data_IF_136797821936
#
_entry.id   IF_136797821936
#
_cell.length_a   1.000
_cell.length_b   1.000
_cell.length_c   1.000
_cell.angle_alpha   90.00
_cell.angle_beta   90.00
_cell.angle_gamma   90.00
#
_symmetry.space_group_name_H-M   'P 1'
#
loop_
_entity.id
_entity.type
_entity.pdbx_description
1 polymer ?
#
# COMPACT_ATOMS: atom_id res chain seq x y z
N UNK A 1 18.31 -44.94 26.22
CA UNK A 1 19.00 -43.64 25.91
C UNK A 1 18.39 -43.00 24.85
N UNK A 2 17.77 -41.59 25.15
CA UNK A 2 16.97 -40.99 24.66
C UNK A 2 17.61 -39.70 23.88
N UNK A 3 18.12 -40.46 22.36
CA UNK A 3 18.44 -38.97 21.94
C UNK A 3 17.35 -38.17 20.71
N UNK A 4 17.96 -37.05 21.64
CA UNK A 4 16.98 -35.58 21.46
C UNK A 4 17.38 -35.17 20.06
N UNK A 5 15.99 -35.58 19.57
CA UNK A 5 16.02 -34.33 17.72
C UNK A 5 15.76 -33.16 18.52
N UNK A 6 16.60 -32.60 18.18
CA UNK A 6 16.84 -31.26 18.00
C UNK A 6 16.63 -31.04 17.00
N UNK A 7 14.81 -30.50 17.12
CA UNK A 7 14.37 -30.32 15.54
C UNK A 7 14.75 -28.57 15.76
N UNK A 8 15.87 -28.32 14.74
CA UNK A 8 16.13 -26.81 14.18
C UNK A 8 14.93 -26.27 13.65
N UNK A 9 14.61 -25.96 14.69
CA UNK A 9 13.29 -24.71 14.42
C UNK A 9 13.83 -23.77 13.52
N UNK A 10 14.44 -23.37 12.25
CA UNK A 10 14.81 -22.78 11.59
C UNK A 10 13.37 -21.76 11.07
N UNK A 11 12.82 -21.25 12.21
CA UNK A 11 11.81 -20.51 11.94
C UNK A 11 12.30 -19.15 11.42
N UNK A 12 12.76 -18.75 10.06
CA UNK A 12 12.89 -17.94 9.71
C UNK A 12 12.08 -16.84 9.77
N UNK A 13 12.31 -16.12 10.90
CA UNK A 13 11.49 -15.04 11.07
C UNK A 13 11.64 -14.02 10.22
N UNK A 14 10.12 -14.14 9.69
CA UNK A 14 9.97 -13.15 8.32
C UNK A 14 9.78 -11.86 9.53
N UNK A 15 10.78 -10.89 9.59
CA UNK A 15 10.78 -9.77 10.29
C UNK A 15 9.63 -8.88 9.38
N UNK A 16 8.30 -8.57 10.57
CA UNK A 16 7.60 -7.86 9.62
C UNK A 16 8.19 -6.50 9.37
N UNK A 17 7.80 -5.83 8.35
CA UNK A 17 7.89 -4.46 7.95
C UNK A 17 6.66 -3.54 8.31
N UNK A 18 6.85 -2.14 9.00
CA UNK A 18 6.08 -1.58 8.90
C UNK A 18 5.87 -0.31 7.73
N UNK A 19 4.47 -0.23 7.49
CA UNK A 19 4.04 0.17 6.27
C UNK A 19 2.89 0.89 6.31
N UNK A 20 2.67 2.58 5.65
CA UNK A 20 2.14 3.08 5.28
C UNK A 20 1.67 3.62 4.10
N UNK A 21 0.01 3.14 4.28
CA UNK A 21 -0.52 3.97 2.68
C UNK A 21 -0.91 4.65 3.20
N UNK A 22 -0.61 5.94 1.96
CA UNK A 22 -1.28 7.26 2.11
C UNK A 22 -2.42 7.13 0.21
N UNK A 23 -3.30 7.56 0.30
CA UNK A 23 -4.56 7.30 -0.76
C UNK A 23 -5.06 8.88 -0.76
N UNK A 24 -5.07 9.80 -1.36
CA UNK A 24 -5.35 10.94 -2.03
C UNK A 24 -6.58 10.93 -3.29
N UNK A 25 -7.49 11.20 -3.17
CA UNK A 25 -8.90 10.98 -4.24
C UNK A 25 -9.44 13.18 -4.62
N UNK A 26 -9.23 13.25 -5.42
CA UNK A 26 -9.24 14.77 -5.62
C UNK A 26 -10.20 14.75 -7.23
N UNK A 27 -11.15 15.08 -7.36
CA UNK A 27 -12.05 15.61 -8.03
C UNK A 27 -12.10 16.98 -8.52
N UNK A 28 -11.36 17.87 -10.34
CA UNK A 28 -11.26 18.74 -10.12
C UNK A 28 -10.75 19.58 -9.23
N UNK A 29 -9.42 18.92 -8.80
CA UNK A 29 -8.51 19.66 -8.10
C UNK A 29 -9.02 19.46 -6.42
N UNK A 30 -10.16 19.29 -6.33
CA UNK A 30 -10.67 19.27 -4.93
C UNK A 30 -10.53 17.88 -4.16
N UNK A 31 -9.97 17.62 -3.09
CA UNK A 31 -9.60 16.70 -2.32
C UNK A 31 -11.52 16.40 -1.98
N UNK A 32 -11.72 14.51 -2.65
CA UNK A 32 -13.17 14.33 -2.11
C UNK A 32 -12.69 13.30 -1.47
N UNK A 33 -12.06 12.18 -1.28
CA UNK A 33 -11.39 11.25 -0.51
C UNK A 33 -10.01 11.21 0.11
N UNK A 34 -9.80 10.67 0.97
CA UNK A 34 -8.68 10.50 1.60
C UNK A 34 -8.57 9.04 2.20
N UNK A 35 -7.39 8.23 2.61
CA UNK A 35 -6.98 7.02 3.07
C UNK A 35 -5.53 6.72 3.46
N UNK A 36 -5.67 7.37 4.93
CA UNK A 36 -4.01 6.72 5.62
C UNK A 36 -4.11 5.96 6.60
N UNK A 37 -3.86 4.40 6.35
CA UNK A 37 -3.72 3.47 6.99
C UNK A 37 -2.12 2.97 7.21
N UNK A 38 -1.94 2.76 8.45
CA UNK A 38 -0.85 1.78 8.80
C UNK A 38 -1.06 0.14 8.67
N UNK A 39 0.34 -0.63 8.12
CA UNK A 39 -0.12 -1.98 8.74
C UNK A 39 1.16 -2.64 7.98
N UNK A 40 1.34 -3.95 8.90
CA UNK A 40 2.92 -4.88 8.72
C UNK A 40 3.04 -6.00 7.56
N UNK A 41 3.31 -5.81 6.93
CA UNK A 41 3.78 -7.13 6.10
C UNK A 41 5.27 -7.56 5.76
N UNK A 42 5.42 -9.01 5.26
CA UNK A 42 6.57 -9.57 5.00
C UNK A 42 7.21 -8.93 4.04
N UNK A 43 6.73 -7.89 3.59
CA UNK A 43 7.91 -7.44 2.36
C UNK A 43 7.07 -6.06 1.64
N UNK A 44 8.41 -5.47 0.91
CA UNK A 44 7.82 -4.15 0.23
C UNK A 44 6.68 -4.87 -1.07
N UNK A 45 7.52 -6.06 -1.68
CA UNK A 45 6.45 -6.21 -2.85
C UNK A 45 5.15 -6.38 -2.24
N UNK A 46 4.47 -6.66 -1.25
CA UNK A 46 2.90 -7.18 -0.75
C UNK A 46 2.57 -5.70 -0.33
N UNK A 47 3.33 -4.92 0.31
CA UNK A 47 2.87 -3.43 0.37
C UNK A 47 2.82 -2.60 -1.23
N UNK A 48 3.26 -2.91 -2.35
CA UNK A 48 3.20 -1.94 -3.68
C UNK A 48 1.40 -3.33 -3.75
N UNK A 49 1.76 -4.49 -3.55
CA UNK A 49 0.14 -4.97 -3.99
C UNK A 49 -0.70 -4.33 -3.54
N UNK A 50 -0.98 -4.64 -1.98
CA UNK A 50 -1.98 -3.63 -1.32
C UNK A 50 -2.19 -1.99 -1.83
N UNK A 51 -1.52 -1.63 -2.44
CA UNK A 51 -1.10 -0.29 -2.72
C UNK A 51 -2.20 -0.41 -4.16
N UNK A 52 -1.71 -0.92 -4.79
CA UNK A 52 -2.53 -0.88 -6.20
C UNK A 52 -3.84 -1.30 -6.40
N UNK A 53 -3.61 -2.78 -5.36
CA UNK A 53 -5.75 -2.88 -4.69
C UNK A 53 -6.50 -1.69 -4.61
N UNK A 54 -6.00 -1.13 -3.50
CA UNK A 54 -6.68 0.17 -2.82
C UNK A 54 -6.69 1.25 -4.33
N UNK A 55 -5.95 1.54 -5.41
CA UNK A 55 -5.88 2.49 -6.42
C UNK A 55 -6.84 1.78 -6.89
N UNK A 56 -7.22 0.63 -7.70
CA UNK A 56 -7.60 0.42 -8.68
C UNK A 56 -9.34 0.00 -8.16
N UNK A 57 -9.39 0.15 -6.94
CA UNK A 57 -11.06 0.20 -6.46
C UNK A 57 -11.51 1.44 -6.15
N UNK A 58 -10.30 2.24 -5.90
CA UNK A 58 -10.83 4.07 -5.99
C UNK A 58 -11.07 3.97 -7.28
N UNK A 59 -10.24 3.62 -8.67
CA UNK A 59 -10.46 3.80 -9.69
C UNK A 59 -12.03 3.46 -10.20
N UNK A 60 -12.20 2.11 -9.91
CA UNK A 60 -13.55 1.78 -10.31
C UNK A 60 -14.73 1.97 -9.68
N UNK A 61 -14.89 3.10 -8.32
CA UNK A 61 -16.02 3.69 -7.93
C UNK A 61 -15.74 5.13 -8.23
N UNK A 62 -15.06 5.38 -9.04
CA UNK A 62 -14.74 6.61 -9.36
C UNK A 62 -14.79 6.66 -11.11
N UNK A 63 -15.35 5.91 -11.75
CA UNK A 63 -14.79 5.66 -12.98
C UNK A 63 -15.92 6.94 -14.14
N UNK A 64 -17.13 7.23 -13.51
CA UNK A 64 -17.71 7.87 -14.00
C UNK A 64 -17.64 9.23 -13.98
N UNK A 65 -16.62 9.58 -12.88
CA UNK A 65 -15.68 11.02 -12.77
C UNK A 65 -14.64 11.78 -14.01
N UNK A 66 -15.17 12.47 -14.18
CA UNK A 66 -14.51 13.49 -15.42
C UNK A 66 -13.07 14.09 -14.16
N UNK A 67 -12.21 14.17 -14.73
CA UNK A 67 -10.89 15.06 -13.62
C UNK A 67 -10.82 14.42 -12.63
N UNK A 68 -10.41 13.18 -12.56
CA UNK A 68 -10.29 12.49 -11.43
C UNK A 68 -8.72 12.64 -10.92
N UNK A 69 -8.28 12.95 -10.42
CA UNK A 69 -6.86 12.60 -9.25
C UNK A 69 -6.95 11.49 -8.22
N UNK A 70 -5.99 10.53 -8.47
CA UNK A 70 -5.65 9.68 -7.52
C UNK A 70 -3.87 9.58 -7.02
N UNK A 71 -3.79 10.19 -6.18
CA UNK A 71 -2.34 10.00 -5.59
C UNK A 71 -2.13 9.02 -4.60
N UNK A 72 -1.51 7.65 -4.77
CA UNK A 72 -1.05 7.10 -3.63
C UNK A 72 0.28 6.75 -3.51
N UNK A 73 0.93 6.54 -2.21
CA UNK A 73 2.14 6.27 -1.81
C UNK A 73 2.10 5.35 -0.91
N UNK A 74 3.15 4.28 -0.72
CA UNK A 74 3.61 3.51 -0.01
C UNK A 74 4.40 4.62 0.63
N UNK A 75 4.54 4.00 1.72
CA UNK A 75 6.15 4.68 2.84
C UNK A 75 6.34 3.69 3.64
N UNK A 76 7.49 3.51 3.77
CA UNK A 76 8.53 2.33 5.25
C UNK A 76 8.35 3.78 6.38
N UNK A 77 7.39 3.09 7.60
CA UNK A 77 7.30 3.67 8.68
C UNK A 77 8.19 4.01 9.21
N UNK A 78 9.53 3.43 9.23
CA UNK A 78 10.56 3.28 9.96
C UNK A 78 11.67 3.72 9.85
N UNK A 79 11.60 4.28 8.40
CA UNK A 79 12.50 5.44 8.00
C UNK A 79 11.76 6.42 6.88
N UNK A 80 10.70 6.50 7.25
CA UNK A 80 9.43 7.69 7.50
C UNK A 80 9.79 8.02 5.87
N UNK A 81 10.07 7.27 4.97
CA UNK A 81 10.34 7.22 3.67
C UNK A 81 9.08 6.81 2.52
N UNK A 82 9.12 7.72 1.64
CA UNK A 82 8.21 7.10 0.15
C UNK A 82 9.07 5.63 -0.82
N UNK A 83 8.06 4.73 -0.79
CA UNK A 83 9.37 3.21 -1.25
C UNK A 83 8.60 3.39 -2.47
N UNK A 84 7.14 3.75 -2.64
CA UNK A 84 6.42 3.56 -4.28
C UNK A 84 5.22 4.38 -4.13
N UNK A 85 5.24 5.00 -5.32
CA UNK A 85 3.71 6.51 -6.09
C UNK A 85 2.99 5.66 -7.37
N UNK A 86 1.92 6.14 -6.75
CA UNK A 86 0.96 5.70 -8.10
C UNK A 86 0.60 7.32 -8.51
N UNK A 87 0.11 7.62 -9.39
CA UNK A 87 -0.31 9.05 -9.58
C UNK A 87 -1.40 8.70 -10.79
N UNK A 88 -2.50 8.80 -10.70
CA UNK A 88 -3.30 8.78 -11.92
C UNK A 88 -4.17 10.02 -12.51
N UNK A 89 -4.49 10.48 -13.31
CA UNK A 89 -5.35 11.44 -13.54
C UNK A 89 -6.02 11.22 -15.36
N UNK A 90 -7.22 11.39 -14.58
CA UNK A 90 -8.36 11.32 -15.80
C UNK A 90 -8.65 12.81 -16.76
N UNK A 91 -8.49 12.92 -17.53
CA UNK A 91 -9.01 14.40 -18.16
C UNK A 91 -10.66 14.10 -18.79
N UNK A 92 -11.59 14.87 -18.20
CA UNK A 92 -12.88 14.83 -19.11
C UNK A 92 -12.40 15.27 -20.56
N UNK A 93 -12.71 14.19 -21.31
CA UNK A 93 -12.98 14.18 -23.22
C UNK A 93 -14.17 15.69 -23.47
#
# INVERSE_FOLDING_TARGET
MVENVSAESDKKERRRMDFRVELQVLVCGKEVGSLTRPFSLGSVEEGIKVLKDKVRRNEENNIHLQNLEIKAQLHDVAKNSVLYSIHIVSAGA
#
